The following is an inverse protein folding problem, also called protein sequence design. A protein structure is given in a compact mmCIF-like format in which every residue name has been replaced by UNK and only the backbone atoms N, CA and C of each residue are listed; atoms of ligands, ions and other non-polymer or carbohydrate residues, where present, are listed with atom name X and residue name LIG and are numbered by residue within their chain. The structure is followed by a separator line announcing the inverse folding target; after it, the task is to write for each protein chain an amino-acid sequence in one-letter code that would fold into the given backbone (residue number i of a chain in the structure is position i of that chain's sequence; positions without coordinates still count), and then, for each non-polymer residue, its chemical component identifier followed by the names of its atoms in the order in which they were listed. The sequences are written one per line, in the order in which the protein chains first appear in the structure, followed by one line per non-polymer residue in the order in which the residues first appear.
data_IF_369686331733
#
_entry.id   IF_369686331733
#
_cell.length_a   1.000
_cell.length_b   1.000
_cell.length_c   1.000
_cell.angle_alpha   90.00
_cell.angle_beta   90.00
_cell.angle_gamma   90.00
#
_symmetry.space_group_name_H-M   'P 1'
#
loop_
_entity.id
_entity.type
_entity.pdbx_description
1 polymer ?
#
# COMPACT_ATOMS: atom_id res chain seq x y z
N UNK A 1 -0.31 11.42 16.35
CA UNK A 1 -1.51 11.37 16.13
C UNK A 1 -2.01 11.18 14.63
N UNK A 2 -2.87 10.36 14.03
CA UNK A 2 -3.63 10.67 12.57
C UNK A 2 -4.05 11.70 12.63
N UNK A 3 -3.92 12.24 11.76
CA UNK A 3 -4.79 13.78 11.32
C UNK A 3 -6.54 13.41 11.29
N UNK A 4 -7.30 14.58 11.84
CA UNK A 4 -8.63 14.03 11.20
C UNK A 4 -9.06 15.42 10.87
N UNK A 5 -10.36 15.40 9.52
CA UNK A 5 -10.98 15.90 8.81
C UNK A 5 -12.41 15.92 8.75
N UNK A 6 -12.87 16.91 8.21
CA UNK A 6 -14.24 16.71 7.77
C UNK A 6 -14.14 17.10 6.63
N UNK A 7 -15.73 16.38 5.91
CA UNK A 7 -15.91 16.51 4.58
C UNK A 7 -16.63 18.32 4.41
N UNK A 8 -16.05 18.66 3.13
CA UNK A 8 -16.76 20.46 3.38
C UNK A 8 -17.57 20.20 2.13
N UNK A 9 -17.37 19.79 1.08
CA UNK A 9 -18.49 19.61 0.33
C UNK A 9 -19.16 17.80 -0.28
N UNK A 10 -19.98 17.58 -1.00
CA UNK A 10 -20.49 16.52 -1.13
C UNK A 10 -19.63 16.31 -2.46
N UNK A 11 -19.10 14.69 -2.73
CA UNK A 11 -18.77 14.19 -2.96
C UNK A 11 -19.49 14.22 -4.46
N UNK A 12 -18.78 14.72 -5.06
CA UNK A 12 -20.43 14.06 -6.30
C UNK A 12 -19.58 12.68 -7.69
N UNK A 13 -18.04 11.88 -7.29
CA UNK A 13 -17.22 10.51 -7.49
C UNK A 13 -17.16 9.65 -6.74
N UNK A 14 -17.93 8.03 -6.90
CA UNK A 14 -17.24 7.14 -6.34
C UNK A 14 -16.66 6.35 -7.54
N UNK A 15 -15.28 6.03 -7.12
CA UNK A 15 -14.59 4.50 -7.68
C UNK A 15 -14.94 3.30 -7.85
N UNK A 16 -15.69 3.00 -8.84
CA UNK A 16 -15.34 1.36 -9.24
C UNK A 16 -15.09 0.28 -8.89
N UNK A 17 -14.46 0.14 -7.55
CA UNK A 17 -14.08 -0.82 -6.97
C UNK A 17 -14.74 -1.67 -6.14
N UNK A 18 -14.08 -2.76 -5.11
CA UNK A 18 -14.82 -3.63 -4.41
C UNK A 18 -14.93 -2.92 -3.21
N UNK A 19 -14.32 -1.71 -2.36
CA UNK A 19 -14.27 -1.07 -1.67
C UNK A 19 -15.19 0.35 -2.01
N UNK A 20 -15.87 0.35 -3.29
CA UNK A 20 -16.58 1.68 -3.90
C UNK A 20 -15.98 2.85 -2.90
N UNK A 21 -14.64 3.51 -2.96
CA UNK A 21 -13.97 4.39 -2.18
C UNK A 21 -15.04 5.72 -2.66
N UNK A 22 -15.24 6.79 -2.19
CA UNK A 22 -15.30 8.24 -2.75
C UNK A 22 -14.68 9.23 -2.76
N UNK A 23 -14.52 9.92 -3.70
CA UNK A 23 -13.89 11.56 -3.99
C UNK A 23 -14.15 12.55 -3.27
N UNK A 24 -13.84 12.76 -2.00
CA UNK A 24 -14.22 14.21 -1.08
C UNK A 24 -13.31 14.74 -0.91
N UNK A 25 -13.56 16.26 -1.02
CA UNK A 25 -12.99 17.32 -0.53
C UNK A 25 -13.19 17.71 0.89
N UNK A 26 -12.22 18.16 1.55
CA UNK A 26 -12.36 18.62 3.16
C UNK A 26 -11.81 20.17 3.80
N UNK A 27 -12.34 19.84 5.28
CA UNK A 27 -12.09 21.54 5.62
C UNK A 27 -10.67 21.85 5.38
N UNK A 28 -9.44 21.33 4.62
CA UNK A 28 -8.25 21.88 4.54
C UNK A 28 -7.95 21.99 2.89
N UNK A 29 -9.54 22.22 2.40
CA UNK A 29 -9.21 22.17 0.54
C UNK A 29 -8.78 21.31 -0.84
N UNK A 30 -8.43 20.12 0.28
CA UNK A 30 -7.69 19.32 -0.36
C UNK A 30 -8.66 17.98 -0.72
N UNK A 31 -9.01 17.23 -1.56
CA UNK A 31 -8.74 16.40 -2.22
C UNK A 31 -8.65 14.86 -1.78
N UNK A 32 -9.41 14.20 -0.94
CA UNK A 32 -9.31 12.67 -0.57
C UNK A 32 -9.61 12.04 -0.74
N UNK A 33 -9.07 10.40 -0.95
CA UNK A 33 -10.08 9.55 -1.65
C UNK A 33 -10.68 8.99 -0.37
N UNK A 34 -11.82 8.68 -0.31
CA UNK A 34 -12.13 8.15 1.20
C UNK A 34 -13.24 6.60 1.18
N UNK A 35 -12.43 5.47 1.99
CA UNK A 35 -13.23 4.19 2.35
C UNK A 35 -13.40 3.99 3.57
N UNK A 36 -15.06 3.64 3.46
CA UNK A 36 -15.82 3.48 4.16
C UNK A 36 -16.03 1.83 5.60
N UNK A 37 -15.12 1.25 5.09
CA UNK A 37 -15.25 -0.20 5.68
C UNK A 37 -17.15 -0.73 5.74
N UNK A 38 -17.19 -0.54 4.46
CA UNK A 38 -18.97 -1.36 4.86
C UNK A 38 -18.92 -2.40 5.10
N UNK A 39 -17.99 -3.65 5.26
CA UNK A 39 -18.54 -4.88 5.23
C UNK A 39 -17.40 -5.21 7.01
N UNK A 40 -16.15 -4.70 6.84
CA UNK A 40 -15.50 -5.08 7.71
C UNK A 40 -14.60 -3.72 8.26
N UNK A 41 -14.01 -3.24 9.23
CA UNK A 41 -13.06 -2.22 9.43
C UNK A 41 -12.10 -2.50 9.32
N UNK A 42 -11.47 -3.81 9.02
CA UNK A 42 -10.34 -4.61 9.88
C UNK A 42 -9.39 -4.42 7.99
N UNK A 43 -10.06 -3.86 7.01
CA UNK A 43 -9.37 -3.54 6.14
C UNK A 43 -9.03 -1.89 5.93
N UNK A 44 -9.72 -1.43 7.32
CA UNK A 44 -9.11 -0.18 7.09
C UNK A 44 -8.09 0.32 8.08
N UNK A 45 -8.30 -0.72 9.22
CA UNK A 45 -7.21 -1.01 9.95
C UNK A 45 -5.44 -1.50 8.87
N UNK A 46 -5.78 -2.33 8.22
CA UNK A 46 -5.01 -2.41 7.58
C UNK A 46 -4.55 -1.44 6.37
N UNK A 47 -4.87 -0.41 5.66
CA UNK A 47 -4.56 0.77 5.20
C UNK A 47 -3.57 1.75 6.07
N UNK A 48 -3.79 2.29 7.59
CA UNK A 48 -3.51 2.90 8.40
C UNK A 48 -1.96 1.72 8.64
N UNK A 49 -2.20 0.89 8.85
CA UNK A 49 -0.71 -0.38 8.72
C UNK A 49 -0.01 -0.04 8.01
N UNK A 50 -0.37 -0.56 6.85
CA UNK A 50 0.33 -0.75 5.15
C UNK A 50 0.88 0.62 5.04
N UNK A 51 -0.06 1.49 5.12
CA UNK A 51 0.87 3.15 4.92
C UNK A 51 1.88 3.93 5.66
N UNK A 52 1.55 3.11 7.12
CA UNK A 52 2.54 3.94 8.17
C UNK A 52 3.92 2.69 7.80
N UNK A 53 3.48 1.44 7.90
CA UNK A 53 4.69 0.58 7.81
C UNK A 53 5.91 1.00 6.61
N UNK A 54 5.00 1.76 5.48
CA UNK A 54 5.69 1.98 4.08
C UNK A 54 6.58 3.70 4.39
N UNK A 55 5.85 4.33 5.30
CA UNK A 55 6.80 5.54 5.85
C UNK A 55 8.08 5.18 6.47
N UNK A 56 7.78 3.63 7.19
CA UNK A 56 8.95 3.57 7.94
C UNK A 56 9.78 2.41 7.39
N UNK A 57 9.85 2.37 5.82
CA UNK A 57 10.61 1.52 4.74
C UNK A 57 11.17 3.11 4.08
N UNK A 58 10.72 4.35 3.90
CA UNK A 58 11.35 4.68 3.33
C UNK A 58 10.89 5.03 2.15
N UNK A 59 9.74 4.39 2.11
CA UNK A 59 8.56 4.06 0.24
C UNK A 59 7.58 5.24 0.59
N UNK A 60 7.60 5.61 -0.62
CA UNK A 60 6.48 6.66 -0.91
C UNK A 60 5.39 6.34 -1.01
N UNK A 61 4.00 6.59 0.24
CA UNK A 61 2.99 6.44 0.20
C UNK A 61 1.93 7.62 0.25
N UNK A 62 0.97 8.12 -0.53
CA UNK A 62 0.06 9.39 -0.26
C UNK A 62 -0.16 9.53 1.34
N UNK A 63 -0.36 10.74 1.55
CA UNK A 63 -0.54 10.89 3.01
C UNK A 63 -2.00 10.93 3.18
N UNK A 64 -1.93 10.20 4.43
CA UNK A 64 -3.67 9.38 5.31
C UNK A 64 -3.53 10.25 6.34
N UNK A 65 -4.92 9.91 6.90
CA UNK A 65 -5.80 10.90 7.68
C UNK A 65 -7.10 9.94 7.98
N UNK A 66 -8.10 10.90 9.35
CA UNK A 66 -9.30 10.06 9.19
C UNK A 66 -10.38 11.22 8.51
N UNK A 67 -11.43 10.98 8.45
CA UNK A 67 -12.13 11.99 7.59
C UNK A 67 -13.61 11.32 8.18
N UNK A 68 -14.34 12.27 8.71
CA UNK A 68 -15.95 12.67 9.02
C UNK A 68 -16.38 13.15 7.77
N UNK A 69 -17.09 12.72 7.32
CA UNK A 69 -18.32 12.27 5.73
C UNK A 69 -19.70 12.90 6.91
N UNK A 70 -19.49 14.17 6.77
CA UNK A 70 -21.38 14.87 6.75
C UNK A 70 -22.48 13.57 5.85
N UNK A 71 -23.49 13.24 6.09
CA UNK A 71 -24.65 13.09 5.74
C UNK A 71 -24.74 13.23 4.26
N UNK A 72 -25.07 14.63 4.36
CA UNK A 72 -25.60 15.27 3.09
C UNK A 72 -24.24 15.44 1.57
N UNK A 73 -23.02 14.81 2.31
CA UNK A 73 -22.06 15.20 1.10
C UNK A 73 -22.08 13.77 0.53
N UNK A 74 -22.86 12.80 1.08
CA UNK A 74 -22.79 11.58 0.79
C UNK A 74 -23.33 11.51 -0.69
N UNK A 75 -23.11 10.93 -1.87
CA UNK A 75 -23.59 10.84 -3.54
C UNK A 75 -24.75 9.76 -3.65
N UNK A 76 -26.16 10.52 -3.12
CA UNK A 76 -27.42 9.67 -3.41
C UNK A 76 -27.49 9.19 -4.33
N UNK A 77 -26.86 9.42 -5.65
CA UNK A 77 -27.06 9.81 -7.40
C UNK A 77 -26.61 7.66 -7.12
N UNK A 78 -26.13 6.94 -6.47
CA UNK A 78 -24.98 5.96 -6.46
C UNK A 78 -25.47 5.08 -5.42
N UNK A 79 -27.58 5.12 -5.05
CA UNK A 79 -27.99 3.93 -3.98
C UNK A 79 -28.67 3.34 -4.86
N UNK A 80 -28.42 1.75 -4.57
CA UNK A 80 -28.19 1.37 -3.32
C UNK A 80 -26.94 0.73 -2.95
N UNK A 81 -26.02 1.25 -4.00
CA UNK A 81 -24.24 0.68 -3.67
C UNK A 81 -23.86 1.99 -2.65
N UNK A 82 -23.97 3.16 -2.22
CA UNK A 82 -23.37 3.52 -1.40
C UNK A 82 -24.57 4.35 -0.23
N UNK A 83 -24.53 4.00 0.59
CA UNK A 83 -25.17 4.47 1.65
C UNK A 83 -24.79 5.17 2.78
N UNK A 84 -25.84 6.07 3.31
CA UNK A 84 -25.17 6.59 4.96
C UNK A 84 -24.22 6.32 5.94
N UNK A 85 -25.36 5.37 6.10
CA UNK A 85 -24.95 4.36 7.54
C UNK A 85 -23.25 4.17 7.10
N UNK A 86 -22.97 3.46 6.15
CA UNK A 86 -21.43 3.06 5.58
C UNK A 86 -20.61 4.29 6.49
N UNK A 87 -21.18 5.71 6.51
CA UNK A 87 -20.29 6.93 6.89
C UNK A 87 -20.51 7.04 8.37
N UNK A 88 -21.46 6.16 8.77
CA UNK A 88 -21.29 6.73 10.52
C UNK A 88 -20.13 6.71 11.54
N UNK A 89 -19.08 6.19 11.14
CA UNK A 89 -17.80 6.09 11.81
C UNK A 89 -16.86 7.27 10.76
N UNK A 90 -15.64 7.62 11.49
CA UNK A 90 -14.49 7.92 10.35
C UNK A 90 -13.84 7.11 9.47
N UNK A 91 -14.03 7.67 8.42
CA UNK A 91 -13.40 6.70 6.83
C UNK A 91 -11.89 7.15 6.95
N UNK A 92 -11.22 6.45 6.13
CA UNK A 92 -10.19 6.07 5.96
C UNK A 92 -9.71 7.39 4.82
N UNK A 93 -9.00 7.74 4.92
CA UNK A 93 -8.49 9.06 4.19
C UNK A 93 -6.85 9.07 3.67
N UNK A 94 -6.94 9.11 2.18
CA UNK A 94 -5.68 8.70 1.32
C UNK A 94 -5.18 10.16 0.18
N UNK A 95 -4.80 10.54 0.31
CA UNK A 95 -4.37 11.97 -0.61
C UNK A 95 -4.72 11.62 -1.51
N UNK A 96 -5.72 12.49 -2.80
CA UNK A 96 -5.59 12.55 -4.41
C UNK A 96 -3.80 13.19 -4.45
N UNK A 97 -2.98 12.87 -5.18
CA UNK A 97 -2.07 12.96 -6.02
C UNK A 97 -2.18 13.15 -7.66
N UNK A 98 -2.47 14.88 -7.40
CA UNK A 98 -2.98 15.23 -8.62
C UNK A 98 -2.25 15.12 -9.55
N UNK A 99 -0.83 14.72 -9.73
CA UNK A 99 -0.20 14.57 -10.71
C UNK A 99 0.34 13.29 -10.65
N UNK A 100 -0.54 11.83 -9.71
CA UNK A 100 -0.01 10.71 -10.15
C UNK A 100 -1.02 10.04 -11.14
N UNK A 101 -0.06 8.70 -11.89
CA UNK A 101 -1.00 7.90 -12.39
C UNK A 101 -1.02 6.34 -12.14
N UNK A 102 -1.66 5.81 -11.66
CA UNK A 102 -1.86 4.48 -11.86
C UNK A 102 -1.25 4.27 -12.15
N UNK A 103 -0.19 2.90 -12.08
CA UNK A 103 0.44 2.24 -13.51
C UNK A 103 -0.37 0.60 -13.98
N UNK A 104 -0.76 1.06 -14.59
CA UNK A 104 -1.48 -0.36 -15.63
C UNK A 104 -0.36 -0.81 -16.44
N UNK A 105 -1.35 -1.71 -17.44
CA UNK A 105 -0.52 -2.40 -18.91
C UNK A 105 -0.70 -1.39 -19.54
N UNK A 106 -0.89 -0.83 -19.89
CA UNK A 106 -1.37 0.44 -21.11
C UNK A 106 -0.18 1.71 -20.77
N UNK A 107 1.01 1.60 -19.51
CA UNK A 107 2.29 2.39 -19.24
C UNK A 107 3.20 1.51 -19.28
N UNK A 108 3.24 0.51 -19.37
CA UNK A 108 4.18 -0.47 -20.07
C UNK A 108 5.30 -0.15 -20.95
N UNK A 109 4.69 0.13 -22.39
CA UNK A 109 5.60 0.83 -23.63
C UNK A 109 6.41 2.18 -22.80
N UNK A 110 5.98 2.86 -22.13
CA UNK A 110 6.54 3.95 -22.04
C UNK A 110 7.79 3.34 -20.83
N UNK A 111 7.78 2.48 -19.77
CA UNK A 111 8.75 1.92 -19.56
C UNK A 111 10.47 1.11 -20.16
N UNK A 112 9.60 0.97 -21.44
CA UNK A 112 10.27 0.27 -22.21
C UNK A 112 11.68 0.94 -22.96
N UNK A 113 11.19 2.55 -22.75
CA UNK A 113 11.95 3.09 -23.48
C UNK A 113 13.09 4.47 -22.56
N UNK A 114 14.46 4.04 -23.03
CA UNK A 114 15.59 4.53 -22.20
C UNK A 114 15.59 6.07 -21.74
N UNK A 115 14.71 6.64 -22.63
CA UNK A 115 14.35 8.42 -22.10
C UNK A 115 13.66 8.71 -20.95
N UNK A 116 12.54 7.24 -20.87
CA UNK A 116 11.69 7.04 -19.82
C UNK A 116 12.08 6.82 -18.69
N UNK A 117 12.81 5.27 -18.33
CA UNK A 117 13.41 4.95 -17.57
C UNK A 117 14.45 5.70 -17.01
N UNK A 118 15.30 6.29 -17.88
CA UNK A 118 16.28 7.50 -16.83
C UNK A 118 15.82 8.89 -15.93
N UNK A 119 14.25 8.98 -16.00
CA UNK A 119 13.54 10.15 -15.48
C UNK A 119 13.23 9.00 -14.03
N UNK A 120 13.39 7.85 -14.05
CA UNK A 120 12.31 6.61 -13.15
C UNK A 120 13.43 6.94 -11.89
N UNK A 121 13.55 7.82 -10.50
CA UNK A 121 14.16 7.90 -9.16
C UNK A 121 14.07 7.13 -8.39
N UNK A 122 15.47 6.55 -7.29
CA UNK A 122 15.12 5.42 -7.17
C UNK A 122 14.36 4.47 -7.03
N UNK A 123 14.71 4.00 -8.72
CA UNK A 123 14.14 2.65 -9.70
C UNK A 123 14.42 1.07 -8.59
N UNK A 124 15.13 1.18 -7.81
CA UNK A 124 15.31 -0.16 -6.68
C UNK A 124 14.15 0.10 -5.46
N UNK A 125 13.65 1.25 -5.41
CA UNK A 125 12.06 1.14 -4.34
C UNK A 125 11.27 0.06 -5.05
N UNK A 126 11.36 -0.31 -6.62
CA UNK A 126 10.16 -1.42 -7.17
C UNK A 126 10.48 -2.52 -6.42
N UNK A 127 11.88 -2.62 -6.15
CA UNK A 127 12.64 -4.42 -5.86
C UNK A 127 12.12 -4.55 -3.92
N UNK A 128 12.75 -3.07 -3.67
CA UNK A 128 12.66 -2.80 -1.61
C UNK A 128 10.65 -2.83 -1.59
N UNK A 129 10.12 -2.43 -2.60
CA UNK A 129 7.70 -2.72 -2.53
C UNK A 129 8.01 -4.56 -2.50
N UNK A 130 8.40 -4.92 -3.76
CA UNK A 130 8.28 -6.14 -3.61
C UNK A 130 8.75 -7.18 -2.46
N UNK A 131 9.83 -6.55 -1.73
CA UNK A 131 9.91 -7.48 -0.17
C UNK A 131 9.17 -7.01 0.95
N UNK A 132 8.80 -5.41 0.62
CA UNK A 132 7.85 -5.17 2.04
C UNK A 132 6.45 -6.00 1.74
N UNK A 133 5.98 -6.31 0.19
CA UNK A 133 4.71 -6.78 0.19
C UNK A 133 4.93 -8.45 0.75
N UNK A 134 5.80 -9.18 0.42
CA UNK A 134 5.99 -10.33 0.82
C UNK A 134 6.00 -10.54 2.48
N UNK A 135 7.15 -9.33 2.87
CA UNK A 135 6.80 -9.23 4.48
C UNK A 135 5.64 -9.42 5.27
N UNK A 136 4.54 -8.26 4.83
CA UNK A 136 3.24 -7.84 5.35
C UNK A 136 2.43 -9.03 4.30
N UNK A 137 2.58 -9.94 4.13
CA UNK A 137 1.64 -11.19 3.18
C UNK A 137 0.58 -10.45 2.26
N UNK A 138 1.19 -9.04 1.35
CA UNK A 138 -0.38 -8.16 0.32
C UNK A 138 -0.28 -9.31 -0.83
N UNK A 139 -1.36 -9.51 -0.86
CA UNK A 139 -2.01 -10.24 -1.75
C UNK A 139 -2.71 -9.47 -3.19
N UNK A 140 -2.56 -8.33 -2.80
CA UNK A 140 -3.51 -7.91 -3.64
C UNK A 140 -2.24 -6.53 -4.68
N UNK A 141 -0.98 -6.68 -4.57
CA UNK A 141 0.15 -6.11 -5.42
C UNK A 141 0.47 -7.11 -6.09
N UNK A 142 0.33 -7.39 -7.69
CA UNK A 142 0.67 -8.37 -7.98
C UNK A 142 0.78 -8.02 -9.53
N UNK A 143 1.22 -8.53 -10.48
CA UNK A 143 1.14 -8.21 -11.99
C UNK A 143 -0.02 -8.21 -12.53
N UNK A 144 -0.91 -8.28 -12.32
CA UNK A 144 -2.04 -7.85 -12.92
C UNK A 144 -2.92 -6.07 -11.74
N UNK A 145 -2.64 -6.19 -10.44
CA UNK A 145 -3.32 -5.25 -10.02
C UNK A 145 -1.93 -4.78 -9.14
N UNK A 146 -1.24 -4.15 -10.03
CA UNK A 146 0.17 -3.09 -9.47
C UNK A 146 0.02 -2.60 -8.06
N UNK A 147 -1.14 -1.71 -7.79
CA UNK A 147 -1.37 -0.31 -6.33
C UNK A 147 -0.43 0.09 -6.37
N UNK A 148 0.19 0.70 -7.71
CA UNK A 148 1.25 1.53 -7.63
C UNK A 148 0.59 3.17 -8.20
N UNK A 149 1.15 3.72 -7.66
CA UNK A 149 1.22 4.86 -8.42
C UNK A 149 2.49 5.90 -9.20
N UNK A 150 2.69 5.96 -10.14
CA UNK A 150 3.52 7.03 -10.75
C UNK A 150 3.44 8.11 -10.59
N UNK A 151 3.89 8.88 -9.57
CA UNK A 151 3.79 10.35 -9.13
C UNK A 151 5.04 11.03 -10.06
N UNK A 152 4.12 12.31 -10.64
CA UNK A 152 4.80 13.14 -11.63
C UNK A 152 4.63 14.80 -10.92
N UNK A 153 4.77 14.64 -9.96
CA UNK A 153 4.40 16.15 -8.89
C UNK A 153 6.17 17.31 -9.21
N UNK A 154 6.74 16.41 -9.57
CA UNK A 154 8.37 17.37 -9.66
C UNK A 154 8.70 16.83 -11.40
N UNK A 155 9.08 18.13 -12.18
CA UNK A 155 8.69 18.12 -13.34
C UNK A 155 9.82 17.38 -13.74
N UNK A 156 9.42 16.14 -14.63
CA UNK A 156 10.84 15.27 -15.23
C UNK A 156 11.74 14.20 -14.48
N UNK A 157 10.95 14.13 -13.41
CA UNK A 157 10.85 13.02 -12.04
C UNK A 157 9.74 11.78 -11.59
N UNK A 158 10.13 10.70 -11.68
CA UNK A 158 9.12 9.59 -11.66
C UNK A 158 9.50 8.94 -10.58
N UNK A 159 8.09 8.77 -9.41
CA UNK A 159 8.68 8.04 -8.28
C UNK A 159 7.30 7.18 -8.04
N UNK A 160 7.59 6.03 -7.70
CA UNK A 160 6.65 5.16 -7.30
C UNK A 160 6.13 5.52 -5.30
N UNK A 161 4.62 5.32 -5.37
CA UNK A 161 4.17 5.52 -4.98
C UNK A 161 3.66 4.10 -4.30
N UNK A 162 3.14 3.92 -3.29
CA UNK A 162 2.73 2.43 -3.07
C UNK A 162 1.14 2.99 -2.26
N UNK A 163 0.33 2.44 -2.66
CA UNK A 163 -1.42 2.52 -2.34
C UNK A 163 -2.01 1.34 -2.16
N UNK A 164 -3.22 1.27 -1.35
CA UNK A 164 -4.18 0.22 -1.63
C UNK A 164 -3.71 -0.93 -0.51
N UNK A 165 -3.61 -1.25 0.63
CA UNK A 165 -2.87 -2.11 1.79
C UNK A 165 -4.05 -2.54 2.18
N UNK A 166 -5.18 -2.52 1.93
CA UNK A 166 -6.95 -3.59 2.62
C UNK A 166 -6.54 -4.75 2.58
N UNK A 167 -5.69 -5.50 1.88
CA UNK A 167 -5.30 -6.82 1.55
C UNK A 167 -3.78 -7.48 2.19
N UNK A 168 -3.42 -6.64 2.82
CA UNK A 168 -2.08 -6.94 3.59
C UNK A 168 -2.86 -7.86 4.77
N UNK A 169 -1.54 -9.11 5.38
CA UNK A 169 -1.91 -9.89 6.35
C UNK A 169 -2.54 -10.75 5.69
N UNK A 170 -2.18 -11.74 4.44
CA UNK A 170 -3.68 -12.20 3.58
C UNK A 170 -4.81 -11.99 3.83
N UNK A 171 -5.00 -10.95 3.70
CA UNK A 171 -6.55 -10.04 3.28
C UNK A 171 -6.80 -10.67 5.21
N UNK A 172 -6.25 -10.07 6.02
CA UNK A 172 -6.84 -10.25 7.59
C UNK A 172 -6.68 -11.12 7.67
N UNK A 173 -5.84 -12.34 7.41
CA UNK A 173 -5.21 -13.35 7.95
C UNK A 173 -4.83 -13.67 9.41
N UNK A 174 -3.96 -13.05 9.63
CA UNK A 174 -3.11 -13.17 11.25
C UNK A 174 -3.48 -14.49 12.26
N UNK A 175 -5.18 -14.37 12.38
CA UNK A 175 -5.54 -15.08 12.92
C UNK A 175 -5.28 -16.49 12.71
N UNK A 176 -4.77 -16.98 11.91
CA UNK A 176 -4.66 -18.29 11.14
C UNK A 176 -2.94 -18.36 11.05
N UNK A 177 -1.98 -17.57 10.96
CA UNK A 177 -0.93 -17.50 10.53
C UNK A 177 -0.79 -16.35 9.86
N UNK A 178 0.24 -16.05 9.37
CA UNK A 178 0.77 -15.63 8.34
C UNK A 178 1.49 -16.50 7.20
N UNK A 179 1.01 -16.50 5.68
CA UNK A 179 1.61 -17.32 4.72
C UNK A 179 2.53 -16.14 3.66
N UNK A 180 3.41 -16.80 2.56
CA UNK A 180 4.02 -16.63 1.82
C UNK A 180 3.18 -15.76 0.97
N UNK A 181 3.11 -14.94 0.30
CA UNK A 181 2.98 -14.76 -1.19
C UNK A 181 3.30 -15.62 -2.45
N UNK A 182 2.68 -16.17 -3.37
CA UNK A 182 3.38 -16.46 -4.10
C UNK A 182 3.90 -15.92 -5.41
N UNK A 183 4.31 -16.58 -6.23
CA UNK A 183 5.01 -15.76 -7.06
C UNK A 183 4.42 -15.16 -8.43
N UNK A 184 3.18 -15.73 -8.50
CA UNK A 184 2.02 -14.73 -8.93
C UNK A 184 1.34 -13.57 -8.22
N UNK A 185 1.08 -13.53 -7.03
CA UNK A 185 1.08 -12.95 -6.22
C UNK A 185 2.05 -11.66 -6.02
N UNK A 186 3.43 -12.30 -6.39
CA UNK A 186 4.47 -11.03 -6.03
C UNK A 186 4.09 -10.09 -7.54
N UNK A 187 4.84 -8.95 -7.07
CA UNK A 187 5.22 -8.11 -7.93
C UNK A 187 6.34 -8.01 -8.74
N UNK A 188 7.24 -9.10 -8.55
CA UNK A 188 8.23 -10.24 -8.92
C UNK A 188 8.65 -10.24 -10.14
N UNK A 189 7.07 -11.13 -10.59
CA UNK A 189 7.05 -11.93 -11.34
C UNK A 189 6.18 -10.69 -12.74
N UNK A 190 5.97 -9.55 -12.25
CA UNK A 190 5.65 -8.66 -13.57
C UNK A 190 6.76 -8.19 -14.55
N UNK A 191 5.64 -7.78 -15.64
CA UNK A 191 6.47 -7.22 -16.52
C UNK A 191 7.15 -5.77 -16.33
N UNK A 192 6.78 -4.95 -15.84
CA UNK A 192 7.42 -3.67 -15.44
C UNK A 192 8.90 -4.36 -14.08
N UNK A 193 8.67 -5.07 -13.30
CA UNK A 193 9.84 -5.44 -13.06
C UNK A 193 10.87 -5.88 -14.02
N UNK A 194 10.33 -6.95 -14.80
CA UNK A 194 11.09 -7.73 -16.06
C UNK A 194 11.35 -6.46 -16.74
N UNK A 195 10.92 -5.28 -16.89
CA UNK A 195 11.41 -4.65 -18.26
C UNK A 195 12.12 -3.36 -17.41
N UNK A 196 12.47 -3.12 -15.99
CA UNK A 196 13.26 -2.28 -15.39
C UNK A 196 14.63 -2.82 -15.07
N UNK A 197 14.00 -4.33 -14.45
CA UNK A 197 15.76 -4.88 -13.84
C UNK A 197 16.21 -6.48 -14.21
N UNK A 198 15.53 -6.96 -15.77
CA UNK A 198 15.61 -7.89 -16.53
C UNK A 198 17.16 -8.23 -17.46
N UNK A 199 17.86 -6.83 -17.05
CA UNK A 199 19.59 -6.55 -17.75
C UNK A 199 20.07 -5.82 -16.75
N UNK A 200 20.08 -6.00 -15.52
CA UNK A 200 21.40 -4.88 -14.68
C UNK A 200 22.04 -5.82 -14.15
N UNK A 201 22.89 -5.17 -14.79
CA UNK A 201 24.31 -5.88 -14.03
C UNK A 201 24.93 -6.05 -13.04
N UNK A 202 24.59 -5.22 -11.79
CA UNK A 202 24.33 -5.47 -10.47
C UNK A 202 23.08 -5.38 -9.29
N UNK A 203 22.44 -6.37 -10.20
CA UNK A 203 21.33 -6.62 -9.48
C UNK A 203 21.51 -7.66 -8.26
N UNK A 204 23.07 -8.23 -8.33
CA UNK A 204 23.38 -8.93 -6.80
C UNK A 204 23.31 -8.01 -6.06
N UNK A 205 24.15 -6.80 -5.97
CA UNK A 205 24.49 -5.85 -5.19
C UNK A 205 23.08 -4.90 -4.87
N UNK A 206 22.55 -4.74 -5.71
CA UNK A 206 20.52 -3.85 -5.45
C UNK A 206 19.98 -4.80 -4.32
N UNK A 207 20.01 -6.39 -4.33
CA UNK A 207 19.28 -7.61 -3.76
C UNK A 207 19.78 -7.58 -2.33
N UNK A 208 21.15 -7.48 -2.33
CA UNK A 208 21.98 -7.12 -0.85
C UNK A 208 21.65 -6.59 -0.49
N UNK A 209 21.89 -5.08 -0.63
CA UNK A 209 21.81 -3.71 -0.30
C UNK A 209 19.86 -3.59 -0.02
N UNK A 210 19.07 -4.50 -0.43
CA UNK A 210 17.40 -4.60 -0.31
C UNK A 210 17.18 -4.75 1.31
N UNK A 211 17.73 -6.38 1.02
CA UNK A 211 18.09 -7.00 2.48
C UNK A 211 18.44 -6.60 4.05
N UNK A 212 19.86 -6.04 3.24
CA UNK A 212 20.20 -5.08 4.59
C UNK A 212 19.44 -4.23 4.84
N UNK A 213 18.60 -3.06 4.31
CA UNK A 213 17.89 -2.21 4.45
C UNK A 213 16.71 -3.09 5.41
N UNK A 214 16.19 -4.22 4.62
CA UNK A 214 14.70 -4.92 5.25
C UNK A 214 14.63 -5.45 6.82
N UNK A 215 16.02 -5.88 7.23
CA UNK A 215 15.99 -5.81 9.08
C UNK A 215 16.19 -4.35 9.40
N UNK A 216 16.74 -2.95 9.22
CA UNK A 216 16.35 -2.06 9.55
C UNK A 216 15.11 -1.21 9.58
N UNK A 217 14.14 -1.75 8.39
CA UNK A 217 12.99 -0.80 8.27
C UNK A 217 11.86 -1.74 9.11
N UNK A 218 12.06 -3.32 9.32
CA UNK A 218 11.47 -3.89 10.18
C UNK A 218 11.95 -3.64 11.56
N UNK A 219 12.56 -3.72 11.82
CA UNK A 219 13.26 -3.50 13.04
C UNK A 219 12.34 -1.83 13.68
N UNK A 220 12.44 -0.90 12.81
CA UNK A 220 12.10 0.61 12.89
C UNK A 220 10.10 0.64 12.65
N UNK A 221 9.57 -0.30 12.19
CA UNK A 221 8.43 -0.64 12.24
C UNK A 221 7.86 -0.83 14.22
N UNK A 222 8.70 -2.06 14.63
CA UNK A 222 8.53 -2.70 15.50
C UNK A 222 8.64 -1.43 16.55
N UNK A 223 9.36 -0.92 16.98
CA UNK A 223 9.92 0.50 17.31
C UNK A 223 8.38 0.78 17.75
N UNK A 224 7.82 1.50 16.84
CA UNK A 224 7.10 2.00 16.27
C UNK A 224 5.93 1.87 16.20
N UNK A 225 5.47 0.38 16.53
CA UNK A 225 4.27 0.13 16.69
C UNK A 225 3.05 0.45 17.40
N UNK A 226 3.40 1.09 18.61
CA UNK A 226 2.38 1.03 19.65
C UNK A 226 2.21 2.70 18.81
N UNK A 227 2.73 3.43 18.70
CA UNK A 227 2.66 4.90 18.03
C UNK A 227 1.80 4.86 16.74
N UNK A 228 1.88 3.55 16.01
CA UNK A 228 1.28 3.13 14.75
C UNK A 228 -0.72 3.11 14.98
N UNK A 229 -0.33 2.16 15.98
CA UNK A 229 -1.65 1.63 16.71
C UNK A 229 -2.27 2.69 17.19
N UNK A 230 -2.01 3.54 17.88
CA UNK A 230 -2.59 4.61 18.32
C UNK A 230 -3.29 5.80 17.65
N UNK A 231 -3.07 5.67 15.83
CA UNK A 231 -3.39 6.32 15.00
C UNK A 231 -5.05 5.46 14.57
N UNK A 232 -5.35 4.10 15.30
CA UNK A 232 -6.32 3.49 14.45
C UNK A 232 -7.64 3.97 16.08
N UNK A 233 -8.89 4.67 15.14
CA UNK A 233 -9.68 5.12 15.72
C UNK A 233 -10.71 4.01 16.79
N UNK A 234 -10.78 4.36 17.90
CA UNK A 234 -11.59 3.79 18.77
C UNK A 234 -12.95 3.59 18.83
N UNK A 235 -13.69 4.60 17.91
CA UNK A 235 -14.80 4.47 17.24
C UNK A 235 -14.71 2.96 15.85
N UNK A 236 -13.83 2.59 15.31
CA UNK A 236 -14.05 1.11 15.23
C UNK A 236 -14.47 0.41 15.88
N UNK A 237 -14.23 0.27 16.86
CA UNK A 237 -14.05 -0.81 17.75
C UNK A 237 -13.49 -2.40 17.37
N UNK A 238 -12.38 -2.00 17.30
CA UNK A 238 -11.44 -3.03 16.62
C UNK A 238 -10.40 -3.79 17.75
N UNK A 239 -10.36 -4.87 18.13
CA UNK A 239 -9.45 -5.42 19.15
C UNK A 239 -8.11 -5.43 19.48
N UNK A 240 -7.50 -3.95 19.30
CA UNK A 240 -5.68 -3.55 19.19
C UNK A 240 -5.11 -4.62 20.20
N UNK A 241 -5.33 -4.96 21.37
CA UNK A 241 -4.70 -5.74 21.72
C UNK A 241 -4.37 -7.31 21.45
N UNK A 242 -5.27 -7.98 21.12
CA UNK A 242 -5.23 -8.93 20.73
C UNK A 242 -4.86 -8.83 18.97
N UNK A 243 -4.38 -7.60 18.33
CA UNK A 243 -3.88 -7.33 16.92
C UNK A 243 -2.43 -7.05 17.15
N UNK A 244 -2.11 -6.33 18.17
CA UNK A 244 -0.64 -6.17 18.46
C UNK A 244 -0.05 -7.78 19.18
N UNK A 245 -0.90 -8.43 19.67
CA UNK A 245 -0.10 -10.14 20.20
C UNK A 245 0.01 -10.71 18.76
N UNK A 246 -1.04 -11.05 17.76
CA UNK A 246 -1.20 -11.71 16.56
C UNK A 246 0.02 -10.96 15.78
N UNK A 247 0.35 -9.09 15.55
CA UNK A 247 1.15 -8.76 14.70
C UNK A 247 3.15 -8.92 15.14
N UNK A 248 2.63 -9.65 16.53
CA UNK A 248 4.35 -9.38 17.05
C UNK A 248 4.24 -11.09 16.90
N UNK A 249 3.48 -12.33 17.16
CA UNK A 249 3.92 -13.38 16.86
C UNK A 249 4.03 -13.81 15.27
N UNK A 250 3.58 -12.98 14.57
CA UNK A 250 3.72 -13.71 12.80
C UNK A 250 4.43 -12.68 12.00
N UNK A 251 4.58 -11.15 12.30
CA UNK A 251 5.27 -10.36 11.48
C UNK A 251 6.65 -9.79 12.09
N UNK A 252 6.56 -9.98 13.50
CA UNK A 252 7.91 -9.52 14.32
C UNK A 252 8.69 -10.61 14.83
N UNK A 253 8.74 -11.72 14.02
CA UNK A 253 9.62 -12.84 14.62
C UNK A 253 11.10 -13.03 13.71
N UNK A 254 12.05 -13.61 13.91
CA UNK A 254 13.13 -13.85 13.15
C UNK A 254 13.20 -14.68 12.40
N UNK A 255 12.08 -16.04 12.38
CA UNK A 255 11.67 -16.92 11.80
C UNK A 255 10.86 -16.73 10.21
N UNK A 256 10.28 -15.64 10.71
CA UNK A 256 9.40 -14.72 9.46
C UNK A 256 10.21 -14.11 8.75
N UNK A 257 11.15 -13.42 9.33
CA UNK A 257 12.15 -12.83 8.76
C UNK A 257 13.18 -13.33 7.77
N UNK A 258 13.53 -14.50 7.87
CA UNK A 258 14.17 -15.68 7.11
C UNK A 258 13.64 -16.19 6.06
N UNK A 259 12.34 -16.80 6.36
CA UNK A 259 11.18 -17.31 5.51
C UNK A 259 11.42 -15.79 3.80
N UNK A 260 10.90 -14.67 4.23
CA UNK A 260 10.53 -13.78 3.38
C UNK A 260 11.91 -13.28 2.99
N UNK A 261 13.04 -13.26 3.34
CA UNK A 261 14.66 -13.13 2.85
C UNK A 261 14.68 -13.86 1.50
N UNK A 262 14.36 -15.33 2.15
CA UNK A 262 15.09 -16.51 1.25
C UNK A 262 13.81 -16.61 0.03
N UNK A 263 12.66 -15.72 0.50
CA UNK A 263 11.96 -16.23 -0.81
C UNK A 263 11.90 -15.26 -1.65
N UNK A 264 12.62 -13.99 -1.51
CA UNK A 264 12.50 -12.54 -2.38
C UNK A 264 14.01 -13.23 -2.61
N UNK A 265 14.83 -13.42 -2.78
CA UNK A 265 15.67 -14.12 -3.23
C UNK A 265 15.57 -15.07 -4.20
N UNK A 266 14.53 -16.42 -3.96
CA UNK A 266 14.21 -17.39 -4.71
C UNK A 266 13.63 -16.26 -5.31
N UNK A 267 12.88 -15.98 -5.79
CA UNK A 267 11.82 -15.19 -6.60
C UNK A 267 12.42 -14.35 -7.58
N UNK A 268 13.93 -13.38 -7.12
CA UNK A 268 14.70 -12.92 -8.17
C UNK A 268 15.40 -14.19 -8.90
N UNK A 269 16.12 -14.83 -8.20
CA UNK A 269 16.89 -15.81 -9.26
C UNK A 269 15.50 -16.41 -9.94
N UNK A 270 14.37 -16.84 -9.94
CA UNK A 270 13.05 -17.50 -10.96
C UNK A 270 12.88 -16.28 -11.91
N UNK A 271 12.51 -15.04 -11.65
CA UNK A 271 12.44 -14.04 -12.49
C UNK A 271 13.41 -12.98 -13.36
N UNK A 272 14.38 -12.90 -12.78
CA UNK A 272 15.82 -12.22 -13.55
C UNK A 272 17.10 -12.90 -13.87
N UNK A 273 17.03 -13.55 -13.00
CA UNK A 273 18.38 -14.28 -13.28
C UNK A 273 18.32 -15.21 -14.38
N UNK A 274 17.20 -16.43 -14.36
CA UNK A 274 17.09 -17.43 -15.21
C UNK A 274 16.87 -16.68 -16.62
N UNK A 275 17.02 -16.47 -17.39
CA UNK A 275 16.91 -16.13 -18.73
C UNK A 275 17.83 -17.10 -19.94
#
# INVERSE_FOLDING_TARGET
MIERKVSLFKSDYMFTTGDIPILITCTDLSDWICKHGRDSVSPLVNEIMGSSFAQNWNLRTPPICLIDVKADHIPTQYAPRLQPFFFNKPCFGSSLLKGGQVIDKTMLPSFIKSSFKRKILNKNDLLKIALFDIWIGNEDRHHGNSNLILDQTQKGEYYFNVFDHGAIFNTSGLRHGIDLITDNESLISSELVKILFGSVNNLTEIVDNIVQDFYLCTQSCEQDLNTILLKIPLEWDFNLIQFEDLLRDNIFNDDWYSQCEQHFRELIQTNLYNK
#
